data_IF_487362906590
#
_entry.id   IF_487362906590
#
_cell.length_a   1.000
_cell.length_b   1.000
_cell.length_c   1.000
_cell.angle_alpha   90.00
_cell.angle_beta   90.00
_cell.angle_gamma   90.00
#
_symmetry.space_group_name_H-M   'P 1'
#
loop_
_entity.id
_entity.type
_entity.pdbx_description
1 polymer ?
#
# COMPACT_ATOMS: atom_id res chain seq x y z
N UNK A 1 3.94 9.58 46.41
CA UNK A 1 3.41 9.36 45.78
C UNK A 1 4.11 8.94 44.68
N UNK A 2 4.52 7.47 44.45
CA UNK A 2 5.10 6.88 43.58
C UNK A 2 4.36 5.56 42.49
N UNK A 3 3.82 6.99 41.75
CA UNK A 3 2.98 6.34 39.62
C UNK A 3 3.75 5.19 39.20
N UNK A 4 3.96 3.66 39.17
CA UNK A 4 4.30 2.95 38.56
C UNK A 4 4.10 3.29 37.13
N UNK A 5 5.86 2.99 36.80
CA UNK A 5 6.15 3.23 35.62
C UNK A 5 6.79 2.27 34.77
N UNK A 6 6.03 1.04 35.06
CA UNK A 6 6.77 -0.61 34.74
C UNK A 6 5.84 -1.15 33.86
N UNK A 7 4.90 -0.57 33.82
CA UNK A 7 3.81 -1.46 32.47
C UNK A 7 4.13 -1.48 31.28
N UNK A 8 5.10 -0.62 30.54
CA UNK A 8 5.01 -0.84 28.81
C UNK A 8 6.33 -1.22 28.20
N UNK A 9 6.99 -2.41 28.72
CA UNK A 9 8.10 -2.67 28.40
C UNK A 9 8.35 -4.65 27.88
N UNK A 10 7.04 -5.43 28.34
CA UNK A 10 6.80 -6.60 27.91
C UNK A 10 6.32 -6.68 26.27
N UNK A 11 7.12 -6.34 25.38
CA UNK A 11 6.87 -6.72 24.07
C UNK A 11 7.54 -8.46 24.07
N UNK A 12 7.47 -9.24 23.99
CA UNK A 12 7.29 -10.62 23.69
C UNK A 12 8.49 -10.90 22.90
N UNK A 13 9.28 -11.18 22.88
CA UNK A 13 10.17 -11.97 22.03
C UNK A 13 9.46 -13.06 21.30
N UNK A 14 9.35 -12.76 19.93
CA UNK A 14 8.77 -14.34 19.17
C UNK A 14 9.79 -14.78 18.08
N UNK A 15 9.59 -16.03 17.67
CA UNK A 15 10.46 -16.67 16.95
C UNK A 15 10.05 -16.05 15.65
N UNK A 16 8.75 -15.82 15.04
CA UNK A 16 8.41 -15.34 14.20
C UNK A 16 7.87 -13.84 14.45
N UNK A 17 7.85 -12.66 14.14
CA UNK A 17 7.70 -11.25 14.17
C UNK A 17 7.04 -10.73 13.29
N UNK A 18 7.03 -9.57 13.00
CA UNK A 18 6.34 -8.52 12.17
C UNK A 18 6.94 -8.51 11.11
N UNK A 19 8.09 -8.47 10.85
CA UNK A 19 8.90 -8.34 9.84
C UNK A 19 8.81 -9.38 8.52
N UNK A 20 9.00 -10.74 9.25
CA UNK A 20 8.96 -12.15 8.82
C UNK A 20 7.45 -11.93 8.10
N UNK A 21 6.56 -11.48 8.62
CA UNK A 21 5.35 -11.40 7.79
C UNK A 21 5.20 -10.76 6.85
N UNK A 22 5.58 -9.53 6.67
CA UNK A 22 5.79 -8.01 6.02
C UNK A 22 6.51 -8.69 5.06
N UNK A 23 7.59 -9.35 5.19
CA UNK A 23 8.49 -10.19 4.28
C UNK A 23 7.89 -11.64 3.05
N UNK A 24 6.87 -12.03 4.02
CA UNK A 24 5.91 -13.11 3.20
C UNK A 24 5.04 -12.51 2.89
N UNK A 25 4.50 -11.55 2.91
CA UNK A 25 2.78 -10.79 2.46
C UNK A 25 3.94 -10.34 0.76
N UNK A 26 4.85 -9.40 1.06
CA UNK A 26 5.72 -8.82 -0.19
C UNK A 26 6.05 -10.07 -1.05
N UNK A 27 6.35 -11.65 -0.53
CA UNK A 27 6.67 -12.09 -1.57
C UNK A 27 5.26 -13.05 -2.32
N UNK A 28 4.87 -13.06 -1.50
CA UNK A 28 3.28 -13.17 -1.87
C UNK A 28 2.95 -12.66 -3.16
N UNK A 29 2.75 -11.48 -2.40
CA UNK A 29 2.58 -10.24 -3.50
C UNK A 29 3.15 -10.12 -4.87
N UNK A 30 4.72 -10.38 -4.49
CA UNK A 30 5.33 -10.05 -5.82
C UNK A 30 5.41 -11.33 -6.84
N UNK A 31 5.76 -12.62 -6.44
CA UNK A 31 5.28 -13.32 -6.95
C UNK A 31 3.81 -13.77 -7.33
N UNK A 32 2.88 -13.77 -6.85
CA UNK A 32 1.56 -13.31 -7.45
C UNK A 32 1.35 -12.12 -8.80
N UNK A 33 2.18 -10.99 -8.49
CA UNK A 33 2.38 -10.16 -9.42
C UNK A 33 3.00 -10.77 -10.75
N UNK A 34 4.15 -11.54 -10.29
CA UNK A 34 4.85 -12.03 -12.04
C UNK A 34 3.91 -12.97 -12.32
N UNK A 35 3.10 -13.85 -11.57
CA UNK A 35 2.54 -14.81 -12.48
C UNK A 35 1.17 -14.14 -13.09
N UNK A 36 0.67 -13.36 -12.74
CA UNK A 36 -0.48 -11.81 -13.61
C UNK A 36 -0.28 -11.30 -14.59
N UNK A 37 1.16 -10.50 -14.55
CA UNK A 37 1.69 -9.76 -15.28
C UNK A 37 2.33 -10.82 -16.94
N UNK A 38 2.13 -12.17 -17.04
CA UNK A 38 2.00 -12.64 -17.45
C UNK A 38 0.83 -13.04 -18.40
N UNK A 39 -0.51 -12.76 -17.82
CA UNK A 39 -1.80 -12.89 -18.53
C UNK A 39 -2.23 -11.73 -18.95
N UNK A 40 -1.85 -10.11 -17.84
CA UNK A 40 -3.04 -9.46 -18.30
C UNK A 40 -2.31 -8.16 -19.18
N UNK A 41 -1.56 -8.44 -19.48
CA UNK A 41 -0.32 -7.37 -20.58
C UNK A 41 -0.15 -8.09 -22.14
N UNK A 42 -1.32 -8.29 -22.85
CA UNK A 42 -1.14 -9.09 -24.76
C UNK A 42 -0.69 -7.83 -25.18
N UNK A 43 -1.26 -6.51 -24.98
CA UNK A 43 -1.61 -5.33 -25.65
C UNK A 43 -0.87 -4.09 -26.04
N UNK A 44 0.28 -4.25 -25.36
CA UNK A 44 1.80 -3.00 -25.32
C UNK A 44 3.08 -4.41 -26.12
N UNK A 45 3.24 -4.62 -27.54
CA UNK A 45 3.32 -5.19 -28.15
C UNK A 45 3.85 -3.70 -29.31
N UNK A 46 4.46 -2.91 -28.75
CA UNK A 46 4.76 -1.48 -29.66
C UNK A 46 5.98 -2.27 -30.78
N UNK A 47 5.72 -2.75 -31.88
CA UNK A 47 6.95 -3.17 -32.84
C UNK A 47 8.55 -3.11 -33.19
N UNK A 48 8.52 -2.08 -31.99
CA UNK A 48 10.19 -1.58 -32.01
C UNK A 48 11.09 -2.80 -31.37
N UNK A 49 12.02 -2.78 -31.89
CA UNK A 49 13.30 -3.66 -31.39
C UNK A 49 13.45 -3.54 -29.83
N UNK A 50 12.98 -2.82 -29.01
CA UNK A 50 13.35 -2.61 -27.45
C UNK A 50 12.73 -3.26 -26.70
N UNK A 51 13.30 -2.93 -25.21
CA UNK A 51 12.97 -4.08 -23.96
C UNK A 51 11.06 -3.33 -23.81
N UNK A 52 10.44 -5.05 -23.70
CA UNK A 52 8.82 -5.00 -24.02
C UNK A 52 8.54 -3.91 -22.96
N UNK A 53 7.35 -3.58 -22.63
CA UNK A 53 6.73 -3.01 -21.71
C UNK A 53 6.75 -3.61 -20.58
N UNK A 54 6.61 -4.54 -20.67
CA UNK A 54 6.53 -5.80 -19.21
C UNK A 54 8.14 -5.58 -18.89
N UNK A 55 9.15 -5.14 -19.40
CA UNK A 55 10.31 -5.56 -18.35
C UNK A 55 10.61 -5.16 -17.30
N UNK A 56 9.94 -3.72 -17.38
CA UNK A 56 10.51 -2.67 -16.15
C UNK A 56 9.97 -3.55 -15.03
N UNK A 57 8.27 -3.34 -14.85
CA UNK A 57 7.48 -4.10 -13.88
C UNK A 57 7.96 -5.49 -13.64
N UNK A 58 8.28 -6.42 -14.65
CA UNK A 58 9.20 -7.76 -14.26
C UNK A 58 10.63 -7.91 -13.51
N UNK A 59 11.35 -6.59 -13.63
CA UNK A 59 12.39 -6.67 -12.81
C UNK A 59 12.18 -5.89 -11.38
N UNK A 60 11.63 -5.05 -11.41
CA UNK A 60 11.28 -4.79 -10.24
C UNK A 60 10.64 -5.74 -9.05
N UNK A 61 9.80 -6.72 -9.53
CA UNK A 61 9.15 -7.69 -8.98
C UNK A 61 10.15 -8.74 -8.74
N UNK A 62 10.65 -9.11 -9.57
CA UNK A 62 12.39 -9.89 -9.54
C UNK A 62 12.94 -9.21 -8.71
N UNK A 63 13.49 -8.05 -8.41
CA UNK A 63 13.84 -7.69 -7.40
C UNK A 63 13.51 -7.51 -5.82
N UNK A 64 12.16 -7.32 -6.18
CA UNK A 64 11.36 -7.79 -4.62
C UNK A 64 11.41 -8.95 -4.24
N UNK A 65 11.16 -9.90 -5.32
CA UNK A 65 11.07 -11.35 -4.67
C UNK A 65 12.69 -11.84 -3.87
N UNK A 66 13.41 -11.31 -4.40
CA UNK A 66 14.94 -11.64 -4.28
C UNK A 66 15.50 -11.05 -3.43
N UNK A 67 14.80 -9.58 -2.94
CA UNK A 67 15.20 -8.91 -1.67
C UNK A 67 14.28 -9.54 -0.23
N UNK A 68 13.40 -9.95 -0.58
CA UNK A 68 12.28 -10.62 0.52
C UNK A 68 13.07 -11.70 0.80
N UNK A 69 13.26 -12.39 -0.01
CA UNK A 69 14.13 -13.51 0.30
C UNK A 69 15.33 -13.98 0.66
N UNK A 70 16.27 -12.69 0.57
CA UNK A 70 17.62 -12.69 1.00
C UNK A 70 17.19 -12.24 2.39
N UNK A 71 16.27 -11.22 2.70
CA UNK A 71 16.30 -10.98 4.01
C UNK A 71 15.41 -12.08 4.87
N UNK A 72 14.80 -12.77 4.17
CA UNK A 72 13.71 -13.56 5.29
C UNK A 72 15.18 -14.99 5.67
N UNK A 73 15.91 -14.68 4.61
CA UNK A 73 17.26 -16.24 4.79
C UNK A 73 18.15 -15.23 6.05
N UNK A 74 18.33 -14.39 5.96
CA UNK A 74 19.43 -13.38 6.92
C UNK A 74 19.17 -13.29 7.80
N UNK A 75 17.87 -13.14 7.97
CA UNK A 75 17.35 -12.93 9.25
C UNK A 75 16.45 -14.24 10.39
N UNK A 76 16.37 -15.36 9.31
CA UNK A 76 15.84 -16.30 10.26
C UNK A 76 16.45 -17.01 11.51
N UNK A 77 17.54 -16.44 12.16
CA UNK A 77 17.90 -16.51 13.71
C UNK A 77 17.48 -15.32 14.48
N UNK A 78 17.61 -14.26 14.30
CA UNK A 78 17.07 -13.29 14.53
C UNK A 78 15.61 -13.42 15.70
N UNK A 79 15.54 -12.99 16.69
CA UNK A 79 14.45 -12.93 17.62
C UNK A 79 13.54 -11.62 16.91
N UNK A 80 12.72 -11.86 16.87
CA UNK A 80 11.74 -10.62 15.89
C UNK A 80 10.24 -10.05 17.26
N UNK A 81 10.46 -8.56 17.34
CA UNK A 81 9.38 -8.12 17.74
C UNK A 81 8.23 -8.30 17.40
N UNK A 82 7.62 -8.78 18.48
CA UNK A 82 5.97 -9.65 18.69
C UNK A 82 5.40 -8.64 17.58
N UNK A 83 4.22 -9.49 16.96
CA UNK A 83 3.06 -8.68 16.34
C UNK A 83 2.37 -7.99 17.68
N UNK A 84 2.17 -6.85 16.65
CA UNK A 84 1.99 -5.74 17.25
C UNK A 84 0.45 -5.44 17.75
N UNK A 85 -0.04 -4.61 18.35
CA UNK A 85 -1.49 -4.59 18.64
C UNK A 85 -2.73 -4.35 17.85
N UNK A 86 -3.66 -5.43 18.31
CA UNK A 86 -4.90 -5.92 17.54
C UNK A 86 -5.61 -5.04 16.87
N UNK A 87 -5.48 -3.72 17.43
CA UNK A 87 -6.10 -2.63 16.70
C UNK A 87 -5.20 -2.22 15.77
N UNK A 88 -4.30 -2.02 15.73
CA UNK A 88 -3.35 -1.82 14.32
C UNK A 88 -3.40 -2.49 13.77
N UNK A 89 -3.67 -3.22 13.38
CA UNK A 89 -3.68 -4.44 12.47
C UNK A 89 -5.42 -4.67 11.55
N UNK A 90 -6.14 -4.52 12.66
CA UNK A 90 -7.54 -3.69 12.09
C UNK A 90 -7.68 -2.35 11.61
N UNK A 91 -6.93 -1.57 11.59
CA UNK A 91 -7.03 -0.31 10.95
C UNK A 91 -5.85 -0.71 9.84
N UNK A 92 -5.43 -1.20 9.62
CA UNK A 92 -4.39 -1.40 8.31
C UNK A 92 -5.03 -2.46 7.34
N UNK A 93 -5.94 -2.95 7.99
CA UNK A 93 -7.09 -4.23 6.96
C UNK A 93 -8.26 -3.22 6.49
N UNK A 94 -8.50 -2.45 7.35
CA UNK A 94 -9.40 -1.47 6.44
C UNK A 94 -9.32 -0.18 5.98
N UNK A 95 -7.76 0.15 6.06
CA UNK A 95 -7.28 1.33 4.93
C UNK A 95 -6.60 0.25 3.88
N UNK A 96 -6.26 -1.09 3.88
CA UNK A 96 -6.45 -1.93 2.25
C UNK A 96 -7.77 -2.30 1.39
N UNK A 97 -8.78 -2.70 2.81
CA UNK A 97 -9.93 -2.81 2.10
C UNK A 97 -10.92 -1.26 1.03
N UNK A 98 -10.64 -0.40 1.77
CA UNK A 98 -11.00 0.82 2.06
C UNK A 98 -10.26 1.47 0.23
N UNK A 99 -9.06 1.37 0.31
CA UNK A 99 -8.34 1.53 -0.84
C UNK A 99 -8.35 0.78 -2.44
N UNK A 100 -8.97 -0.66 -2.18
CA UNK A 100 -9.21 -1.67 -2.74
C UNK A 100 -10.97 -1.38 -3.68
N UNK A 101 -11.76 -1.04 -2.66
CA UNK A 101 -13.38 -0.38 -3.22
C UNK A 101 -12.80 0.81 -4.09
N UNK A 102 -12.10 2.03 -3.40
CA UNK A 102 -11.61 2.71 -4.00
C UNK A 102 -11.37 3.05 -5.60
N UNK A 103 -10.49 1.73 -5.68
CA UNK A 103 -9.95 1.63 -7.17
C UNK A 103 -11.04 0.57 -7.89
N UNK A 104 -11.87 -0.08 -7.50
CA UNK A 104 -13.25 -0.71 -7.82
C UNK A 104 -13.99 0.45 -8.50
N UNK A 105 -14.28 1.07 -7.31
CA UNK A 105 -15.22 2.52 -7.77
C UNK A 105 -15.22 3.38 -8.39
N UNK A 106 -13.61 3.64 -8.94
CA UNK A 106 -13.67 5.17 -9.56
C UNK A 106 -13.58 5.03 -11.14
N UNK A 107 -14.02 3.62 -11.71
CA UNK A 107 -14.59 3.96 -13.05
C UNK A 107 -16.31 4.74 -12.76
N UNK A 108 -16.62 3.88 -12.01
CA UNK A 108 -18.23 4.36 -11.76
C UNK A 108 -18.97 5.82 -11.13
N UNK A 109 -17.56 6.43 -9.82
CA UNK A 109 -17.95 7.31 -10.10
C UNK A 109 -17.17 8.29 -9.79
N UNK A 110 -16.21 8.12 -10.90
CA UNK A 110 -15.42 9.22 -11.15
C UNK A 110 -13.91 9.80 -10.11
N UNK A 111 -12.58 9.74 -10.61
CA UNK A 111 -11.55 10.04 -9.67
C UNK A 111 -11.80 11.12 -8.83
N UNK A 112 -12.38 12.18 -8.75
CA UNK A 112 -12.44 13.03 -8.28
C UNK A 112 -13.39 12.82 -6.87
N UNK A 113 -14.19 12.06 -7.04
CA UNK A 113 -15.34 11.67 -5.81
C UNK A 113 -15.02 10.55 -5.05
N UNK A 114 -14.35 9.41 -5.57
CA UNK A 114 -13.58 8.16 -5.43
C UNK A 114 -12.58 9.04 -4.16
N UNK A 115 -11.52 9.18 -4.95
CA UNK A 115 -10.44 9.73 -4.01
C UNK A 115 -10.28 11.21 -3.20
N UNK A 116 -11.34 12.12 -3.25
CA UNK A 116 -12.03 12.49 -1.88
C UNK A 116 -12.51 11.99 -0.72
N UNK A 117 -13.52 11.21 -1.09
CA UNK A 117 -14.30 10.29 0.17
C UNK A 117 -13.40 9.29 0.66
N UNK A 118 -12.36 8.44 -0.09
CA UNK A 118 -11.43 7.31 0.67
C UNK A 118 -10.61 8.55 0.97
N UNK A 119 -9.54 9.95 0.80
CA UNK A 119 -8.94 10.08 1.34
C UNK A 119 -9.94 11.19 2.67
N UNK A 120 -10.90 11.28 2.83
CA UNK A 120 -11.84 11.67 4.19
C UNK A 120 -11.91 10.43 5.26
N UNK A 121 -12.27 9.32 4.60
CA UNK A 121 -12.44 8.60 5.35
C UNK A 121 -10.83 7.76 6.25
N UNK A 122 -9.98 7.91 5.23
CA UNK A 122 -8.82 7.60 5.70
C UNK A 122 -8.26 8.28 7.32
N UNK A 123 -8.29 9.92 6.56
CA UNK A 123 -7.71 11.07 7.32
C UNK A 123 -8.84 10.54 8.88
N UNK A 124 -10.10 10.07 8.97
CA UNK A 124 -10.83 9.60 9.54
C UNK A 124 -10.65 8.60 10.91
N UNK A 125 -10.02 7.48 10.02
CA UNK A 125 -9.79 6.26 10.49
C UNK A 125 -7.99 6.39 10.65
N UNK A 126 -7.51 7.39 11.08
CA UNK A 126 -6.33 7.65 11.10
C UNK A 126 -6.29 8.56 12.63
N UNK A 127 -7.31 9.02 12.57
CA UNK A 127 -7.98 10.05 14.24
C UNK A 127 -7.87 11.38 13.84
N UNK A 128 -7.80 11.66 12.52
CA UNK A 128 -7.33 13.15 12.76
C UNK A 128 -8.64 13.81 13.03
N UNK A 129 -9.08 14.34 13.97
CA UNK A 129 -10.15 15.25 14.69
C UNK A 129 -10.26 16.82 14.14
N UNK A 130 -9.52 17.41 13.44
CA UNK A 130 -9.78 18.55 12.82
C UNK A 130 -10.93 18.70 11.79
N UNK A 131 -12.34 18.46 12.35
CA UNK A 131 -13.52 18.54 11.25
C UNK A 131 -13.54 19.30 9.99
N UNK A 132 -12.44 20.48 10.15
CA UNK A 132 -12.74 21.51 9.06
C UNK A 132 -11.43 20.88 8.06
N UNK A 133 -9.92 20.92 8.37
CA UNK A 133 -8.89 20.23 7.41
C UNK A 133 -8.94 18.49 6.96
N UNK A 134 -10.02 18.16 7.88
CA UNK A 134 -10.45 16.42 7.54
C UNK A 134 -10.81 16.45 6.06
N UNK A 135 -12.13 17.32 5.58
CA UNK A 135 -12.54 17.02 4.33
C UNK A 135 -11.86 18.10 3.84
N UNK A 136 -11.95 19.53 3.83
CA UNK A 136 -10.85 19.88 2.88
C UNK A 136 -9.71 19.85 2.22
N UNK A 137 -8.83 19.36 2.97
CA UNK A 137 -7.68 18.91 2.07
C UNK A 137 -7.50 18.19 1.10
N UNK A 138 -8.38 16.75 1.39
CA UNK A 138 -8.37 15.67 0.76
C UNK A 138 -9.13 16.19 -0.76
N UNK A 139 -10.24 16.80 -0.17
CA UNK A 139 -10.83 17.65 -2.01
C UNK A 139 -10.34 19.01 -2.64
N UNK A 140 -9.25 19.70 -1.92
CA UNK A 140 -8.61 20.50 -2.26
C UNK A 140 -7.32 19.81 -3.34
N UNK A 141 -6.72 18.52 -2.98
CA UNK A 141 -5.15 17.79 -3.25
C UNK A 141 -6.09 16.76 -4.05
N UNK A 142 -7.39 16.75 -4.30
CA UNK A 142 -7.70 16.01 -5.42
C UNK A 142 -8.06 16.41 -6.24
N UNK A 143 -8.67 17.65 -6.05
CA UNK A 143 -8.78 18.53 -7.50
C UNK A 143 -7.40 19.33 -8.51
N UNK A 144 -6.49 19.85 -7.56
CA UNK A 144 -5.13 20.33 -7.70
C UNK A 144 -4.57 18.45 -8.58
N UNK A 145 -4.78 17.75 -7.83
CA UNK A 145 -4.29 16.74 -9.03
C UNK A 145 -5.38 16.27 -10.17
N UNK A 146 -6.59 15.91 -10.11
CA UNK A 146 -7.41 16.58 -11.60
C UNK A 146 -7.25 17.30 -12.15
N UNK A 147 -6.86 18.34 -11.88
CA UNK A 147 -6.27 19.89 -12.91
C UNK A 147 -5.03 19.41 -13.50
N UNK A 148 -3.94 19.14 -12.65
CA UNK A 148 -2.96 18.76 -13.14
C UNK A 148 -3.11 17.71 -14.13
N UNK A 149 -3.72 17.08 -13.83
CA UNK A 149 -3.53 15.56 -14.45
C UNK A 149 -4.01 15.92 -16.26
N UNK A 150 -5.26 16.34 -15.84
CA UNK A 150 -5.88 17.38 -17.02
C UNK A 150 -5.17 17.78 -18.14
N UNK A 151 -4.67 19.01 -17.24
CA UNK A 151 -3.50 20.37 -18.31
C UNK A 151 -2.56 20.02 -18.72
N UNK A 152 -1.65 19.14 -17.50
CA UNK A 152 0.30 18.98 -17.41
C UNK A 152 0.16 17.87 -18.38
N UNK A 153 -0.84 16.52 -17.80
CA UNK A 153 -0.44 15.24 -18.54
C UNK A 153 -0.84 14.93 -19.31
N UNK A 154 -2.14 15.53 -19.69
CA UNK A 154 -3.38 15.20 -20.62
C UNK A 154 -4.26 13.94 -20.36
N UNK A 155 -3.90 13.68 -19.13
CA UNK A 155 -4.38 12.25 -18.60
C UNK A 155 -6.25 11.90 -18.82
N UNK A 156 -6.57 10.89 -19.78
CA UNK A 156 -8.14 10.65 -19.62
C UNK A 156 -8.32 10.54 -18.34
N UNK A 157 -8.67 11.35 -16.52
CA UNK A 157 -9.25 10.55 -16.10
C UNK A 157 -10.63 10.73 -15.64
N UNK A 158 -11.31 9.15 -15.37
CA UNK A 158 -12.41 8.81 -15.45
C UNK A 158 -13.26 9.95 -14.09
#
# INVERSE_FOLDING_TARGET
MTTNRDASSRQGTSRYGLQSWICIGLLIVAVTGLVTLHDQVTVFDFGDPGPDARFFPRLVLWLLTLGALLRLWRYRRTPETAIGDRSGWLRVILVMTLMGVAVATMNVLGFVVTVAATGIFLAWLLGERHWLFNPVLPIAVTMAIAWAGRHMLNLPLP
#
